data_IF_357196689334
#
_entry.id   IF_357196689334
#
_cell.length_a   1.000
_cell.length_b   1.000
_cell.length_c   1.000
_cell.angle_alpha   90.00
_cell.angle_beta   90.00
_cell.angle_gamma   90.00
#
_symmetry.space_group_name_H-M   'P 1'
#
loop_
_entity.id
_entity.type
_entity.pdbx_description
1 polymer ?
#
# COMPACT_ATOMS: atom_id res chain seq x y z
N UNK A 1 -18.16 -12.02 -32.75
CA UNK A 1 -17.70 -12.74 -30.97
C UNK A 1 -16.29 -11.88 -30.99
N UNK A 2 -16.62 -10.93 -29.42
CA UNK A 2 -15.15 -10.00 -29.30
C UNK A 2 -14.17 -11.61 -28.84
N UNK A 3 -13.15 -11.28 -28.73
CA UNK A 3 -11.95 -11.78 -29.03
C UNK A 3 -11.93 -12.32 -27.57
N UNK A 4 -11.85 -13.81 -26.86
CA UNK A 4 -11.62 -13.73 -25.75
C UNK A 4 -10.80 -13.41 -24.44
N UNK A 5 -9.82 -12.98 -25.13
CA UNK A 5 -8.61 -12.58 -24.72
C UNK A 5 -8.75 -10.94 -24.64
N UNK A 6 -9.58 -10.43 -25.46
CA UNK A 6 -9.99 -9.02 -25.11
C UNK A 6 -11.35 -9.02 -24.46
N UNK A 7 -12.08 -9.92 -24.01
CA UNK A 7 -13.14 -9.95 -22.93
C UNK A 7 -12.12 -9.94 -21.63
N UNK A 8 -11.49 -10.78 -21.48
CA UNK A 8 -10.11 -10.79 -19.90
C UNK A 8 -10.15 -9.69 -19.89
N UNK A 9 -8.94 -9.12 -20.83
CA UNK A 9 -8.59 -7.64 -20.35
C UNK A 9 -9.14 -6.62 -20.13
N UNK A 10 -10.43 -6.38 -20.45
CA UNK A 10 -11.67 -6.08 -20.59
C UNK A 10 -12.35 -5.80 -18.62
N UNK A 11 -12.19 -7.37 -18.53
CA UNK A 11 -12.65 -7.77 -17.32
C UNK A 11 -12.08 -6.91 -16.34
N UNK A 12 -10.87 -7.63 -16.65
CA UNK A 12 -9.32 -6.93 -15.32
C UNK A 12 -9.51 -5.59 -15.11
N UNK A 13 -9.46 -4.81 -16.30
CA UNK A 13 -9.80 -3.12 -16.56
C UNK A 13 -10.63 -2.74 -15.44
N UNK A 14 -11.70 -2.87 -15.91
CA UNK A 14 -13.12 -2.77 -15.60
C UNK A 14 -13.58 -3.23 -13.49
N UNK A 15 -12.55 -4.24 -13.43
CA UNK A 15 -12.43 -4.79 -12.03
C UNK A 15 -11.61 -3.88 -11.04
N UNK A 16 -10.58 -3.66 -11.90
CA UNK A 16 -9.34 -2.91 -11.08
C UNK A 16 -9.73 -1.37 -10.78
N UNK A 17 -10.92 -0.40 -11.89
CA UNK A 17 -11.21 0.36 -12.29
C UNK A 17 -12.31 0.41 -10.70
N UNK A 18 -12.92 0.00 -10.31
CA UNK A 18 -14.43 -0.45 -9.25
C UNK A 18 -13.48 -0.57 -8.28
N UNK A 19 -12.62 -1.39 -7.87
CA UNK A 19 -12.04 -1.77 -6.70
C UNK A 19 -10.98 -0.82 -6.19
N UNK A 20 -10.73 0.31 -7.09
CA UNK A 20 -9.89 0.90 -6.68
C UNK A 20 -10.03 2.34 -6.54
N UNK A 21 -11.29 2.62 -7.34
CA UNK A 21 -12.44 3.62 -7.03
C UNK A 21 -13.04 3.55 -6.05
N UNK A 22 -13.61 2.28 -5.14
CA UNK A 22 -14.36 1.87 -4.09
C UNK A 22 -13.31 2.31 -2.83
N UNK A 23 -12.19 1.80 -2.76
CA UNK A 23 -10.91 2.37 -1.90
C UNK A 23 -10.65 3.75 -1.61
N UNK A 24 -10.54 4.64 -2.88
CA UNK A 24 -10.44 6.12 -2.81
C UNK A 24 -10.77 6.91 -2.59
N UNK A 25 -12.67 6.84 -2.84
CA UNK A 25 -13.44 7.38 -2.12
C UNK A 25 -13.05 7.39 -0.17
N UNK A 26 -12.89 6.91 0.64
CA UNK A 26 -12.60 6.50 2.16
C UNK A 26 -11.32 7.17 2.32
N UNK A 27 -10.13 6.69 1.18
CA UNK A 27 -8.70 7.16 1.20
C UNK A 27 -8.00 8.52 1.78
N UNK A 28 -8.66 9.28 1.15
CA UNK A 28 -8.62 11.01 1.92
C UNK A 28 -8.93 10.88 3.35
N UNK A 29 -10.11 10.57 3.81
CA UNK A 29 -11.26 11.02 4.56
C UNK A 29 -11.22 9.93 5.70
N UNK A 30 -10.66 8.26 5.87
CA UNK A 30 -10.68 7.89 6.74
C UNK A 30 -10.56 7.99 8.31
N UNK A 31 -9.48 8.67 8.67
CA UNK A 31 -9.21 9.24 10.25
C UNK A 31 -10.14 10.49 10.18
N UNK A 32 -10.60 10.88 9.18
CA UNK A 32 -11.24 12.15 9.68
C UNK A 32 -12.74 11.23 10.25
N UNK A 33 -13.19 10.00 9.55
CA UNK A 33 -14.45 9.61 9.61
C UNK A 33 -14.55 8.75 11.20
N UNK A 34 -13.42 8.21 11.42
CA UNK A 34 -13.01 7.45 12.97
C UNK A 34 -12.92 8.61 13.80
N UNK A 35 -12.41 9.77 13.71
CA UNK A 35 -12.58 10.73 14.74
C UNK A 35 -14.05 11.62 15.29
N UNK A 36 -14.75 11.51 13.53
CA UNK A 36 -16.54 11.92 14.11
C UNK A 36 -17.43 10.69 14.57
N UNK A 37 -17.16 9.68 14.08
CA UNK A 37 -17.45 8.51 14.84
C UNK A 37 -17.22 8.62 16.91
N UNK A 38 -16.14 9.55 16.81
CA UNK A 38 -15.93 9.65 18.88
C UNK A 38 -14.90 9.24 19.24
N UNK A 39 -13.64 8.93 18.40
CA UNK A 39 -12.68 8.26 18.44
C UNK A 39 -11.86 9.23 18.85
N UNK A 40 -10.68 9.26 19.85
CA UNK A 40 -9.49 9.98 20.21
C UNK A 40 -8.47 9.48 18.82
N UNK A 41 -7.64 9.79 18.84
CA UNK A 41 -6.38 9.92 17.85
C UNK A 41 -5.74 8.63 18.23
N UNK A 42 -5.50 8.56 19.52
CA UNK A 42 -4.87 7.08 19.98
C UNK A 42 -5.75 5.87 19.54
N UNK A 43 -6.91 6.10 19.60
CA UNK A 43 -8.26 5.09 19.19
C UNK A 43 -8.15 5.17 17.60
N UNK A 44 -8.41 5.67 16.59
CA UNK A 44 -8.56 5.66 15.51
C UNK A 44 -6.95 5.49 14.93
N UNK A 45 -6.35 5.42 14.95
CA UNK A 45 -4.80 5.07 14.46
C UNK A 45 -4.96 3.61 15.29
N UNK A 46 -5.20 3.61 16.25
CA UNK A 46 -5.06 1.83 16.97
C UNK A 46 -5.84 1.28 15.85
N UNK A 47 -7.32 1.81 15.30
CA UNK A 47 -8.12 1.48 14.41
C UNK A 47 -7.31 0.86 13.38
N UNK A 48 -6.87 1.70 12.84
CA UNK A 48 -5.98 1.67 11.38
C UNK A 48 -4.77 0.67 11.52
N UNK A 49 -3.75 0.49 12.92
CA UNK A 49 -3.40 -0.30 13.33
C UNK A 49 -4.16 -2.04 13.15
N UNK A 50 -5.07 -2.14 13.85
CA UNK A 50 -5.82 -3.54 13.39
C UNK A 50 -6.15 -3.96 12.17
N UNK A 51 -6.57 -2.56 10.70
CA UNK A 51 -6.77 -3.54 9.79
C UNK A 51 -5.66 -3.91 9.21
N UNK A 52 -4.32 -2.91 9.65
CA UNK A 52 -2.52 -3.72 9.32
C UNK A 52 -2.60 -5.30 9.57
N UNK A 53 -3.16 -5.83 11.47
CA UNK A 53 -3.06 -6.64 11.46
C UNK A 53 -3.63 -7.33 10.56
N UNK A 54 -5.05 -7.69 10.13
CA UNK A 54 -5.57 -8.24 9.55
C UNK A 54 -5.23 -8.72 8.02
N UNK A 55 -4.50 -7.21 7.49
CA UNK A 55 -3.66 -7.96 6.11
C UNK A 55 -2.88 -9.09 6.60
N UNK A 56 -1.89 -8.65 7.49
CA UNK A 56 -0.73 -9.49 8.16
C UNK A 56 -1.03 -11.35 8.30
N UNK A 57 -2.19 -10.80 9.30
CA UNK A 57 -2.86 -12.11 9.56
C UNK A 57 -3.45 -13.42 8.52
N UNK A 58 -3.61 -12.73 7.06
CA UNK A 58 -5.40 -13.22 6.77
C UNK A 58 -4.20 -13.36 5.02
N UNK A 59 -3.15 -12.86 4.91
CA UNK A 59 -2.49 -12.61 3.96
C UNK A 59 -2.22 -14.10 3.22
N UNK A 60 -1.30 -14.88 3.75
CA UNK A 60 -1.60 -16.32 3.61
C UNK A 60 -2.64 -17.71 3.73
N UNK A 61 -3.20 -17.15 4.40
CA UNK A 61 -4.50 -17.76 4.71
C UNK A 61 -5.27 -17.52 3.40
N UNK A 62 -5.44 -16.02 2.84
CA UNK A 62 -6.12 -16.03 1.64
C UNK A 62 -5.56 -16.39 0.05
N UNK A 63 -4.36 -16.17 0.14
CA UNK A 63 -3.62 -17.05 -0.94
C UNK A 63 -4.26 -18.26 -1.46
N UNK A 64 -3.91 -19.16 -0.02
CA UNK A 64 -3.99 -20.83 0.08
C UNK A 64 -5.69 -21.05 -0.47
N UNK A 65 -6.68 -20.27 0.05
CA UNK A 65 -7.96 -19.95 -0.47
C UNK A 65 -7.87 -19.91 -2.15
N UNK A 66 -7.14 -18.81 -2.63
CA UNK A 66 -7.17 -18.99 -4.50
C UNK A 66 -6.48 -20.02 -5.37
N UNK A 67 -5.61 -20.38 -4.61
CA UNK A 67 -4.78 -21.66 -4.91
C UNK A 67 -5.62 -22.91 -4.83
N UNK A 68 -6.58 -23.08 -3.72
CA UNK A 68 -7.07 -24.24 -4.07
C UNK A 68 -8.86 -24.11 -4.70
N UNK A 69 -9.36 -23.21 -4.08
CA UNK A 69 -10.76 -23.22 -4.34
C UNK A 69 -11.28 -22.25 -5.89
N UNK A 70 -9.96 -21.40 -6.51
CA UNK A 70 -10.07 -20.74 -7.61
C UNK A 70 -10.21 -18.70 -7.23
N UNK A 71 -9.39 -18.52 -8.00
CA UNK A 71 -9.20 -16.81 -7.97
C UNK A 71 -10.66 -16.27 -8.29
N UNK A 72 -11.82 -16.82 -8.55
CA UNK A 72 -12.96 -15.89 -8.81
C UNK A 72 -13.51 -16.21 -7.56
N UNK A 73 -13.59 -17.07 -7.46
CA UNK A 73 -13.96 -16.81 -5.54
C UNK A 73 -13.34 -16.53 -4.87
N UNK A 74 -11.96 -16.32 -4.62
CA UNK A 74 -11.36 -15.37 -3.96
C UNK A 74 -11.75 -13.76 -3.99
N UNK A 75 -11.72 -13.63 -4.72
CA UNK A 75 -12.40 -12.07 -5.71
C UNK A 75 -13.79 -11.72 -5.26
N UNK A 76 -14.79 -13.04 -5.21
CA UNK A 76 -16.03 -12.97 -5.16
C UNK A 76 -16.08 -12.47 -3.42
N UNK A 77 -15.25 -13.75 -2.43
CA UNK A 77 -15.70 -13.92 -1.13
C UNK A 77 -14.53 -12.43 -0.44
N UNK A 78 -13.54 -11.64 -1.67
CA UNK A 78 -13.07 -10.34 -1.07
C UNK A 78 -13.86 -8.90 -1.63
N UNK A 79 -14.47 -8.82 -2.34
CA UNK A 79 -15.56 -8.30 -2.69
C UNK A 79 -16.91 -8.18 -0.99
N UNK A 80 -17.59 -9.28 -1.51
CA UNK A 80 -18.10 -9.72 -0.26
C UNK A 80 -18.23 -9.43 1.28
N UNK A 81 -16.59 -9.60 1.68
CA UNK A 81 -16.21 -9.34 2.73
C UNK A 81 -15.90 -7.66 3.03
N UNK A 82 -15.51 -7.05 2.00
CA UNK A 82 -14.92 -5.51 1.92
C UNK A 82 -16.62 -4.73 2.17
N UNK A 83 -17.13 -5.25 1.27
CA UNK A 83 -19.06 -4.78 1.56
C UNK A 83 -19.33 -4.85 2.98
N UNK A 84 -18.96 -5.77 3.62
CA UNK A 84 -19.77 -6.16 5.02
C UNK A 84 -19.01 -5.40 5.62
N UNK A 85 -17.66 -5.47 6.05
CA UNK A 85 -17.09 -4.52 6.47
C UNK A 85 -17.20 -3.04 6.24
N UNK A 86 -17.54 -2.54 5.46
CA UNK A 86 -18.00 -1.08 4.92
C UNK A 86 -19.46 -0.80 5.76
N UNK A 87 -20.13 -1.94 5.61
CA UNK A 87 -21.47 -2.08 6.45
C UNK A 87 -21.13 -1.71 7.65
N UNK A 88 -20.34 -2.40 7.97
CA UNK A 88 -19.72 -2.88 9.61
C UNK A 88 -19.58 -1.27 10.34
N UNK A 89 -18.51 -0.60 9.81
CA UNK A 89 -17.89 0.80 9.45
C UNK A 89 -19.10 1.92 9.64
N UNK A 90 -20.04 1.49 9.00
CA UNK A 90 -21.19 2.64 8.99
C UNK A 90 -22.01 2.47 10.53
N UNK A 91 -22.58 1.08 10.57
CA UNK A 91 -23.41 0.77 11.57
C UNK A 91 -22.32 1.10 12.81
N UNK A 92 -20.74 0.74 13.33
CA UNK A 92 -20.01 1.70 14.32
C UNK A 92 -20.03 3.02 14.33
N UNK A 93 -20.10 3.92 13.22
CA UNK A 93 -20.15 4.88 13.32
C UNK A 93 -21.65 6.14 14.10
N UNK A 94 -22.71 4.97 13.50
CA UNK A 94 -23.42 5.46 13.64
C UNK A 94 -24.16 5.12 15.60
N UNK A 95 -23.70 4.00 15.57
CA UNK A 95 -23.85 3.66 17.08
C UNK A 95 -22.57 4.33 18.41
N UNK A 96 -21.72 4.95 17.18
CA UNK A 96 -20.56 5.40 18.24
C UNK A 96 -19.96 4.20 19.11
N UNK A 97 -19.32 3.39 18.69
CA UNK A 97 -19.51 2.08 19.06
C UNK A 97 -18.15 1.88 19.86
N UNK A 98 -17.71 1.27 21.19
CA UNK A 98 -16.39 1.30 21.31
C UNK A 98 -15.22 0.79 20.29
N UNK A 99 -13.72 1.07 21.00
CA UNK A 99 -12.45 0.52 20.18
C UNK A 99 -12.69 -1.27 20.00
N UNK A 100 -13.22 -1.78 20.66
CA UNK A 100 -13.13 -3.44 20.52
C UNK A 100 -14.24 -3.45 18.92
N UNK A 101 -15.51 -2.69 19.45
CA UNK A 101 -16.23 -3.03 17.73
C UNK A 101 -15.55 -2.55 16.53
N UNK A 102 -14.92 -1.64 16.63
CA UNK A 102 -13.84 -0.72 15.59
C UNK A 102 -12.76 -1.80 15.44
N UNK A 103 -11.87 -2.37 16.38
CA UNK A 103 -11.20 -2.76 15.50
C UNK A 103 -11.57 -4.65 15.12
N UNK A 104 -12.09 -5.05 15.53
CA UNK A 104 -13.09 -5.81 14.61
C UNK A 104 -13.26 -5.86 13.18
N UNK A 105 -14.06 -4.39 13.35
CA UNK A 105 -14.16 -4.28 11.76
C UNK A 105 -13.23 -3.80 10.98
N UNK A 106 -12.75 -3.64 11.58
CA UNK A 106 -11.08 -3.12 10.66
C UNK A 106 -9.96 -4.02 10.49
N UNK A 107 -9.97 -5.52 11.62
CA UNK A 107 -9.67 -6.68 11.02
C UNK A 107 -10.31 -7.16 9.71
N UNK A 108 -11.60 -7.05 9.60
CA UNK A 108 -12.50 -7.54 8.66
C UNK A 108 -12.17 -7.07 7.30
N UNK A 109 -11.88 -6.00 7.56
CA UNK A 109 -11.84 -4.87 6.45
C UNK A 109 -10.25 -5.33 5.77
N UNK A 110 -9.48 -5.62 6.49
CA UNK A 110 -8.08 -6.26 6.32
C UNK A 110 -7.90 -6.86 5.95
N UNK A 111 -8.65 -8.25 6.55
CA UNK A 111 -9.43 -9.85 5.64
C UNK A 111 -9.63 -9.75 4.39
N UNK A 112 -10.54 -9.21 3.57
CA UNK A 112 -11.31 -8.27 2.84
C UNK A 112 -10.71 -8.22 2.13
N UNK A 113 -9.18 -7.15 2.08
CA UNK A 113 -7.91 -6.82 1.07
C UNK A 113 -7.31 -7.87 0.91
N UNK A 114 -6.65 -8.82 1.47
CA UNK A 114 -6.32 -9.65 1.34
C UNK A 114 -6.39 -11.09 0.39
N UNK A 115 -7.79 -10.65 -0.18
CA UNK A 115 -8.31 -11.80 -1.25
C UNK A 115 -8.50 -11.18 -2.33
N UNK A 116 -8.20 -10.31 -2.08
CA UNK A 116 -7.58 -9.48 -3.77
C UNK A 116 -6.18 -9.75 -4.14
N UNK A 117 -5.88 -9.45 -3.01
CA UNK A 117 -4.00 -9.36 -3.32
C UNK A 117 -3.27 -10.73 -4.38
N UNK A 118 -2.53 -10.43 -5.19
CA UNK A 118 -2.26 -11.69 -6.00
C UNK A 118 -3.41 -12.65 -6.92
N UNK A 119 -4.91 -12.63 -6.23
CA UNK A 119 -5.26 -13.05 -6.81
C UNK A 119 -5.87 -12.82 -8.24
N UNK A 120 -6.19 -11.29 -8.69
CA UNK A 120 -6.83 -11.23 -9.67
C UNK A 120 -5.20 -10.66 -10.66
N UNK A 121 -4.33 -10.63 -10.47
CA UNK A 121 -3.04 -10.78 -11.17
C UNK A 121 -3.00 -12.10 -11.99
N UNK A 122 -2.99 -13.38 -11.04
CA UNK A 122 -2.85 -14.58 -11.50
C UNK A 122 -4.28 -14.90 -11.75
N UNK A 123 -5.27 -14.71 -11.84
CA UNK A 123 -6.15 -14.56 -12.70
C UNK A 123 -6.24 -14.51 -13.58
N UNK A 124 -5.76 -13.29 -14.41
CA UNK A 124 -5.07 -12.19 -15.86
C UNK A 124 -4.51 -13.30 -16.63
N UNK A 125 -3.16 -13.65 -15.70
CA UNK A 125 -2.42 -14.19 -16.53
C UNK A 125 -2.69 -15.64 -16.51
N UNK A 126 -3.37 -16.61 -15.79
CA UNK A 126 -4.00 -17.84 -16.28
C UNK A 126 -5.12 -17.91 -16.82
N UNK A 127 -6.32 -16.99 -17.35
CA UNK A 127 -6.66 -16.84 -18.51
C UNK A 127 -6.28 -16.49 -19.89
N UNK A 128 -5.32 -15.27 -19.68
CA UNK A 128 -4.44 -15.14 -21.05
C UNK A 128 -3.84 -15.83 -21.61
N UNK A 129 -3.50 -16.91 -20.90
CA UNK A 129 -2.70 -18.38 -21.91
C UNK A 129 -3.40 -19.04 -21.67
N UNK A 130 -4.25 -19.32 -21.39
CA UNK A 130 -5.73 -20.20 -21.30
C UNK A 130 -6.27 -19.72 -22.97
N UNK A 131 -6.37 -18.33 -23.07
CA UNK A 131 -6.87 -17.81 -24.19
C UNK A 131 -5.96 -17.84 -25.78
N UNK A 132 -4.42 -17.84 -25.42
CA UNK A 132 -3.27 -18.10 -26.45
C UNK A 132 -3.38 -16.32 -26.51
N UNK A 133 -3.15 -15.25 -25.58
CA UNK A 133 -2.91 -14.16 -25.76
C UNK A 133 -1.52 -14.00 -26.54
N UNK A 134 -1.07 -13.32 -27.52
CA UNK A 134 -0.02 -12.89 -28.00
C UNK A 134 0.49 -11.60 -27.88
N UNK A 135 -0.30 -10.90 -27.26
CA UNK A 135 0.06 -9.28 -26.31
C UNK A 135 1.31 -9.86 -25.31
N UNK A 136 1.71 -8.50 -24.65
CA UNK A 136 2.65 -8.74 -23.70
C UNK A 136 1.73 -8.12 -22.60
N UNK A 137 2.16 -9.08 -21.28
CA UNK A 137 1.69 -8.45 -19.82
C UNK A 137 2.10 -7.42 -19.18
N UNK A 138 3.01 -6.51 -19.50
CA UNK A 138 3.40 -5.52 -19.22
C UNK A 138 2.62 -4.16 -19.77
N UNK A 139 2.18 -4.34 -21.09
CA UNK A 139 1.28 -3.38 -21.58
C UNK A 139 -0.19 -3.29 -21.00
N UNK A 140 -0.50 -4.92 -20.62
CA UNK A 140 -2.16 -4.61 -19.43
C UNK A 140 -1.37 -4.16 -18.46
N UNK A 141 -0.46 -4.58 -17.49
CA UNK A 141 0.10 -4.01 -16.47
C UNK A 141 -0.05 -2.78 -16.35
N UNK A 142 0.58 -1.76 -17.14
CA UNK A 142 0.66 -0.73 -17.36
C UNK A 142 -0.52 -0.12 -17.57
N UNK A 143 -1.84 -0.33 -18.31
CA UNK A 143 -3.10 0.35 -18.43
C UNK A 143 -3.31 0.06 -17.13
N UNK A 144 -3.61 -1.19 -16.40
CA UNK A 144 -4.15 -1.46 -14.96
C UNK A 144 -3.47 0.03 -14.17
N UNK A 145 -2.35 -0.15 -14.27
CA UNK A 145 -1.94 1.19 -13.23
C UNK A 145 -2.57 2.62 -13.81
N UNK A 146 -2.13 3.06 -15.02
CA UNK A 146 -2.69 4.05 -15.35
C UNK A 146 -4.85 4.27 -15.03
N UNK A 147 -5.13 3.40 -14.90
CA UNK A 147 -6.84 2.93 -15.04
C UNK A 147 -6.96 3.09 -13.04
N UNK A 148 -5.69 2.55 -12.38
CA UNK A 148 -5.62 2.45 -10.98
C UNK A 148 -5.20 3.99 -10.42
N UNK A 149 -4.42 4.72 -11.18
CA UNK A 149 -4.03 5.73 -10.62
C UNK A 149 -4.93 7.01 -10.77
N UNK A 150 -5.89 7.20 -12.20
CA UNK A 150 -6.61 8.23 -12.34
C UNK A 150 -8.28 7.95 -11.21
N UNK A 151 -8.57 6.72 -11.14
CA UNK A 151 -9.22 6.27 -10.22
C UNK A 151 -9.00 6.57 -8.79
N UNK A 152 -8.00 6.38 -8.61
CA UNK A 152 -6.92 7.41 -6.59
C UNK A 152 -7.62 8.25 -7.13
N UNK A 153 -6.96 9.14 -8.20
CA UNK A 153 -7.18 10.85 -7.98
C UNK A 153 -8.44 11.16 -7.98
N UNK A 154 -9.31 10.62 -8.60
CA UNK A 154 -10.93 10.80 -8.89
C UNK A 154 -11.37 11.12 -7.71
N UNK A 155 -11.53 9.16 -7.16
CA UNK A 155 -12.01 9.24 -5.87
C UNK A 155 -11.55 9.12 -4.76
N UNK A 156 -10.64 10.00 -4.36
CA UNK A 156 -10.09 10.77 -2.92
C UNK A 156 -10.63 12.43 -3.31
N UNK A 157 -11.13 13.20 -4.29
CA UNK A 157 -11.23 14.29 -4.34
C UNK A 157 -12.42 14.15 -4.35
N UNK A 158 -13.22 12.95 -4.87
CA UNK A 158 -14.60 13.10 -5.10
C UNK A 158 -14.88 12.31 -3.44
N UNK A 159 -14.39 11.71 -2.78
CA UNK A 159 -14.86 11.25 -1.16
C UNK A 159 -14.78 12.77 -0.74
N UNK A 160 -13.81 13.63 -0.90
CA UNK A 160 -13.80 14.99 0.65
C UNK A 160 -14.94 15.54 -0.20
N UNK A 161 -15.24 15.86 -1.29
CA UNK A 161 -16.16 16.41 -1.80
C UNK A 161 -17.16 16.62 -1.45
N UNK A 162 -17.94 14.83 -1.71
CA UNK A 162 -19.03 14.70 -1.44
C UNK A 162 -19.11 14.30 0.38
N UNK A 163 -18.53 14.24 0.76
CA UNK A 163 -17.96 14.46 2.49
C UNK A 163 -18.66 15.93 2.91
N UNK A 164 -17.74 16.89 2.69
CA UNK A 164 -17.88 18.22 2.60
C UNK A 164 -19.31 18.63 2.49
N UNK A 165 -20.02 18.42 1.03
CA UNK A 165 -21.27 18.61 0.70
C UNK A 165 -22.48 17.81 1.25
N UNK A 166 -22.36 16.81 2.18
CA UNK A 166 -23.14 15.91 3.17
C UNK A 166 -22.77 15.29 4.53
N UNK A 167 -21.77 14.34 4.30
CA UNK A 167 -21.51 14.37 5.36
C UNK A 167 -20.36 12.62 5.19
N UNK A 168 -19.66 12.53 6.27
CA UNK A 168 -18.37 11.61 5.95
C UNK A 168 -18.88 9.78 5.91
N UNK A 169 -19.87 9.66 6.33
CA UNK A 169 -20.80 8.21 6.17
C UNK A 169 -21.26 8.54 4.60
N UNK A 170 -21.40 8.94 3.73
CA UNK A 170 -21.72 9.06 2.81
C UNK A 170 -21.18 8.54 1.54
N UNK A 171 -19.61 9.32 1.55
CA UNK A 171 -18.44 8.44 0.61
C UNK A 171 -18.67 6.68 1.36
N UNK A 172 -18.72 6.16 2.27
CA UNK A 172 -18.78 4.77 2.77
C UNK A 172 -19.96 4.01 2.01
N UNK A 173 -21.21 4.43 1.28
CA UNK A 173 -22.58 4.49 1.44
C UNK A 173 -21.88 3.81 0.17
N UNK A 174 -21.60 5.10 -1.25
CA UNK A 174 -20.79 4.75 -2.17
C UNK A 174 -20.00 4.36 -2.63
N UNK A 175 -18.88 3.61 -1.28
CA UNK A 175 -18.08 2.67 -1.75
C UNK A 175 -19.09 0.89 -1.51
N UNK A 176 -19.83 1.36 -0.70
CA UNK A 176 -20.69 0.01 -0.66
C UNK A 176 -21.04 -0.26 -2.02
N UNK A 177 -21.70 0.56 -2.55
CA UNK A 177 -21.97 0.27 -3.58
C UNK A 177 -21.48 0.12 -4.91
N UNK A 178 -20.32 0.65 -4.96
CA UNK A 178 -19.55 0.16 -5.70
C UNK A 178 -18.57 -1.23 -5.47
N UNK A 179 -18.59 -1.51 -4.58
CA UNK A 179 -18.42 -2.60 -3.91
C UNK A 179 -19.28 -3.80 -4.03
N UNK A 180 -20.87 -3.68 -4.09
CA UNK A 180 -21.59 -4.27 -4.27
C UNK A 180 -21.60 -4.61 -6.21
N UNK A 181 -21.38 -3.42 -6.90
CA UNK A 181 -21.45 -3.58 -7.92
C UNK A 181 -20.33 -4.32 -8.94
N UNK A 182 -19.10 -4.04 -7.61
CA UNK A 182 -17.57 -5.11 -8.30
C UNK A 182 -18.36 -6.38 -8.12
N UNK A 183 -19.46 -6.82 -7.56
CA UNK A 183 -19.33 -7.92 -6.94
C UNK A 183 -20.45 -8.94 -8.30
N UNK A 184 -21.23 -8.01 -8.73
CA UNK A 184 -22.08 -8.62 -9.31
C UNK A 184 -21.47 -8.80 -10.68
N UNK A 185 -20.10 -7.35 -11.31
CA UNK A 185 -19.26 -7.49 -12.15
C UNK A 185 -18.43 -8.79 -12.51
N UNK A 186 -17.66 -9.30 -11.19
CA UNK A 186 -17.11 -9.95 -11.11
C UNK A 186 -18.03 -11.58 -10.87
N UNK A 187 -18.91 -11.44 -10.75
CA UNK A 187 -19.90 -12.73 -10.65
C UNK A 187 -20.36 -13.35 -12.12
N UNK A 188 -20.50 -12.07 -12.83
CA UNK A 188 -20.99 -11.82 -14.06
C UNK A 188 -20.17 -12.12 -15.67
N UNK A 189 -18.52 -11.86 -15.15
CA UNK A 189 -17.72 -11.66 -16.04
C UNK A 189 -16.58 -12.05 -15.49
N UNK A 190 -16.18 -12.56 -14.40
CA UNK A 190 -15.20 -13.31 -13.95
C UNK A 190 -15.01 -14.72 -14.38
N UNK A 191 -14.28 -15.63 -14.57
CA UNK A 191 -14.29 -16.60 -15.30
C UNK A 191 -13.13 -17.59 -14.82
N UNK A 192 -12.55 -18.61 -13.83
CA UNK A 192 -11.25 -19.20 -13.84
C UNK A 192 -11.01 -20.03 -15.08
N UNK A 193 -10.90 -19.32 -16.17
CA UNK A 193 -10.11 -19.75 -17.37
C UNK A 193 -8.74 -20.31 -17.37
N UNK A 194 -8.60 -21.62 -17.51
CA UNK A 194 -7.14 -22.06 -17.43
C UNK A 194 -6.40 -21.98 -15.56
N UNK A 195 -7.34 -21.95 -14.89
CA UNK A 195 -6.98 -21.98 -13.53
C UNK A 195 -7.02 -23.96 -13.12
N UNK A 196 -5.64 -24.48 -12.50
CA UNK A 196 -5.69 -25.62 -12.17
C UNK A 196 -5.29 -25.48 -10.25
N UNK A 197 -6.71 -25.97 -10.00
CA UNK A 197 -5.99 -26.73 -8.09
C UNK A 197 -4.82 -26.81 -7.87
N UNK A 198 -4.27 -26.29 -6.68
CA UNK A 198 -2.84 -26.33 -6.08
C UNK A 198 -3.60 -27.68 -4.97
N UNK A 199 -3.04 -29.10 -5.23
CA UNK A 199 -3.77 -29.91 -4.50
C UNK A 199 -2.72 -30.17 -3.34
N UNK A 200 -3.58 -30.29 -1.80
CA UNK A 200 -2.54 -30.48 -0.85
C UNK A 200 -2.00 -29.45 0.29
N UNK A 201 -2.43 -28.14 -0.23
CA UNK A 201 -1.95 -26.93 0.22
C UNK A 201 -2.89 -26.44 1.36
N UNK A 202 -1.70 -26.43 2.41
CA UNK A 202 -2.59 -26.06 3.79
C UNK A 202 -1.97 -24.95 4.26
N UNK A 203 -2.73 -23.94 4.96
CA UNK A 203 -2.64 -22.75 5.51
C UNK A 203 -1.28 -22.81 6.63
N UNK A 204 -0.98 -24.30 7.40
CA UNK A 204 -0.07 -24.37 7.62
C UNK A 204 1.44 -24.58 7.31
N UNK A 205 1.38 -25.45 6.08
CA UNK A 205 2.87 -25.60 5.23
C UNK A 205 2.95 -24.18 4.83
N UNK A 206 2.00 -23.28 3.48
CA UNK A 206 2.06 -22.38 3.48
C UNK A 206 2.79 -20.78 4.29
N UNK A 207 1.98 -20.98 6.14
CA UNK A 207 2.69 -20.42 7.00
C UNK A 207 4.49 -20.76 7.09
N UNK A 208 4.60 -21.98 7.10
CA UNK A 208 6.15 -23.09 7.47
C UNK A 208 6.57 -22.28 6.40
N UNK A 209 6.43 -22.32 4.97
CA UNK A 209 7.23 -21.85 4.12
C UNK A 209 7.80 -20.59 4.01
N UNK A 210 6.45 -19.79 4.39
CA UNK A 210 6.94 -18.12 4.37
C UNK A 210 7.89 -18.16 5.62
N UNK A 211 7.70 -18.50 6.66
CA UNK A 211 8.52 -18.53 7.97
C UNK A 211 10.28 -18.96 7.84
N UNK A 212 9.94 -20.19 6.91
CA UNK A 212 11.37 -20.77 6.43
C UNK A 212 12.27 -19.98 5.43
N UNK A 213 11.75 -19.53 4.63
CA UNK A 213 11.90 -18.67 3.29
C UNK A 213 12.20 -17.33 3.98
N UNK A 214 11.70 -16.41 4.55
CA UNK A 214 12.15 -15.38 5.71
C UNK A 214 13.42 -15.73 6.48
N UNK A 215 13.55 -16.41 6.73
CA UNK A 215 14.56 -17.22 7.89
C UNK A 215 15.72 -17.24 6.81
N UNK A 216 15.66 -18.17 6.07
CA UNK A 216 16.85 -18.44 5.17
C UNK A 216 17.72 -17.60 4.24
N UNK A 217 16.16 -16.82 3.61
CA UNK A 217 16.82 -16.19 2.52
C UNK A 217 16.68 -14.17 2.87
N UNK A 218 15.98 -14.39 4.15
CA UNK A 218 15.87 -12.84 4.79
C UNK A 218 16.92 -12.91 5.88
N UNK A 219 16.50 -13.50 7.12
CA UNK A 219 17.60 -13.00 7.82
C UNK A 219 18.64 -13.23 8.17
N UNK A 220 19.34 -14.71 7.18
CA UNK A 220 20.25 -15.36 7.03
C UNK A 220 21.16 -14.38 6.28
N UNK A 221 20.48 -13.59 5.35
CA UNK A 221 21.05 -13.00 4.34
C UNK A 221 21.60 -11.55 4.96
N UNK A 222 22.85 -11.15 5.40
CA UNK A 222 22.90 -9.87 6.20
C UNK A 222 22.50 -8.70 4.95
N UNK A 223 23.06 -8.30 3.72
CA UNK A 223 22.00 -7.63 3.06
C UNK A 223 20.40 -7.05 3.03
N UNK A 224 20.04 -8.60 2.91
CA UNK A 224 18.66 -8.57 2.74
C UNK A 224 18.22 -8.02 4.45
N UNK A 225 18.86 -8.74 5.68
CA UNK A 225 17.88 -8.54 6.84
C UNK A 225 18.22 -6.92 7.32
N UNK A 226 19.12 -5.81 7.18
CA UNK A 226 19.50 -4.73 7.67
C UNK A 226 18.54 -4.18 6.61
N UNK A 227 18.22 -4.20 5.20
CA UNK A 227 16.91 -3.91 4.98
C UNK A 227 16.03 -3.72 5.36
N UNK A 228 15.64 -5.30 6.29
CA UNK A 228 14.19 -5.63 6.77
C UNK A 228 13.97 -5.22 8.01
N UNK A 229 15.37 -4.88 8.79
CA UNK A 229 15.26 -3.97 10.25
C UNK A 229 15.23 -3.19 10.10
N UNK A 230 15.21 -1.88 9.04
CA UNK A 230 14.72 -0.95 8.30
C UNK A 230 13.68 -0.61 8.48
N UNK A 231 12.84 -1.42 8.01
CA UNK A 231 11.00 -1.30 7.18
C UNK A 231 10.62 -0.52 8.32
N UNK A 232 10.55 -1.50 9.63
CA UNK A 232 9.74 -1.00 10.87
C UNK A 232 9.62 0.66 10.54
N UNK A 233 10.72 1.22 10.78
CA UNK A 233 11.12 2.96 10.86
C UNK A 233 10.68 3.82 9.78
N UNK A 234 10.90 3.01 8.85
CA UNK A 234 10.49 3.65 7.10
C UNK A 234 8.88 3.27 6.87
N UNK A 235 8.60 2.32 6.52
CA UNK A 235 6.96 2.49 6.06
C UNK A 235 5.88 2.02 7.26
N UNK A 236 6.46 2.22 8.83
CA UNK A 236 5.68 2.04 9.51
C UNK A 236 5.26 3.59 10.08
N UNK A 237 6.40 4.54 9.78
CA UNK A 237 6.40 5.79 9.94
C UNK A 237 5.44 6.71 8.77
N UNK A 238 5.88 5.76 8.00
CA UNK A 238 4.79 6.33 6.51
C UNK A 238 3.51 6.03 6.42
N UNK A 239 3.16 4.96 7.19
CA UNK A 239 1.47 5.18 7.20
C UNK A 239 1.30 5.82 8.27
N UNK A 240 1.70 5.71 9.62
CA UNK A 240 1.21 6.94 10.38
C UNK A 240 1.23 8.20 9.65
N UNK A 241 2.57 8.97 8.89
CA UNK A 241 2.48 10.08 8.57
C UNK A 241 1.06 10.55 7.57
N UNK A 242 1.00 9.35 6.43
CA UNK A 242 -0.04 9.48 5.79
C UNK A 242 -1.37 9.93 6.40
N UNK A 243 -1.78 8.83 7.22
CA UNK A 243 -3.00 8.81 7.95
C UNK A 243 -3.34 10.13 8.47
N UNK A 244 -2.10 10.67 9.44
CA UNK A 244 -2.05 11.99 10.76
C UNK A 244 -2.29 13.19 9.51
N UNK A 245 -1.89 13.46 8.57
CA UNK A 245 -2.15 14.10 6.94
C UNK A 245 -3.53 14.54 7.32
N UNK A 246 -4.12 13.87 7.51
CA UNK A 246 -5.50 14.35 6.92
C UNK A 246 -6.30 15.08 8.13
N UNK A 247 -6.70 15.04 9.53
CA UNK A 247 -6.61 16.22 10.58
C UNK A 247 -5.83 16.94 10.58
N UNK A 248 -4.30 16.77 10.85
CA UNK A 248 -3.59 17.94 10.78
C UNK A 248 -3.65 18.87 9.80
N UNK A 249 -3.87 18.55 8.04
CA UNK A 249 -4.07 19.38 7.33
C UNK A 249 -5.20 20.36 7.52
N UNK A 250 -6.29 19.53 7.84
CA UNK A 250 -7.64 20.95 8.38
C UNK A 250 -7.51 21.34 9.42
N UNK A 251 -6.56 20.82 10.80
CA UNK A 251 -6.24 21.87 12.07
C UNK A 251 -5.56 23.34 11.20
N UNK A 252 -4.38 22.70 10.51
CA UNK A 252 -3.43 24.19 9.77
C UNK A 252 -4.80 24.91 9.00
N UNK A 253 -5.58 24.38 7.77
CA UNK A 253 -6.56 24.92 7.32
C UNK A 253 -7.00 25.92 8.19
N UNK A 254 -7.36 25.49 9.28
CA UNK A 254 -8.80 26.50 10.52
C UNK A 254 -10.05 25.95 9.88
N UNK A 255 -10.63 25.05 9.42
CA UNK A 255 -11.46 24.32 9.32
C UNK A 255 -11.58 22.88 9.67
N UNK A 256 -12.21 22.38 10.36
CA UNK A 256 -12.46 20.98 10.64
C UNK A 256 -13.17 20.21 9.84
N UNK A 257 -14.11 21.16 8.83
CA UNK A 257 -15.10 20.38 8.01
C UNK A 257 -14.80 20.63 7.01
N UNK A 258 -13.65 21.29 6.08
CA UNK A 258 -13.31 21.23 5.09
C UNK A 258 -13.03 20.18 4.33
N UNK A 259 -13.26 19.19 4.03
CA UNK A 259 -13.16 17.61 3.90
C UNK A 259 -12.56 17.53 2.33
N UNK A 260 -13.08 18.05 1.46
CA UNK A 260 -11.97 18.39 0.17
C UNK A 260 -10.90 18.88 0.68
N UNK A 261 -10.29 19.67 1.88
CA UNK A 261 -9.03 19.74 1.54
C UNK A 261 -8.42 18.38 2.06
N UNK A 262 -8.85 17.61 2.55
CA UNK A 262 -8.62 16.37 3.21
C UNK A 262 -8.17 14.94 1.94
N UNK A 263 -9.43 14.92 1.29
CA UNK A 263 -9.37 14.41 -0.03
C UNK A 263 -8.23 15.08 -1.31
N UNK A 264 -8.33 15.95 -1.45
CA UNK A 264 -7.36 16.91 -2.26
C UNK A 264 -5.51 16.70 -1.61
N UNK A 265 -5.34 16.71 -0.60
CA UNK A 265 -4.61 16.08 0.00
C UNK A 265 -4.21 14.24 -0.28
N UNK A 266 -4.79 13.55 -0.37
CA UNK A 266 -4.86 12.37 -0.79
C UNK A 266 -4.91 12.27 -1.92
N UNK A 267 -5.27 12.75 -2.85
CA UNK A 267 -5.03 12.80 -3.82
C UNK A 267 -3.61 13.55 -4.79
N UNK A 268 -3.23 14.19 -3.85
CA UNK A 268 -1.95 14.91 -4.22
C UNK A 268 -0.51 13.81 -4.16
N UNK A 269 -0.95 13.11 -2.52
CA UNK A 269 0.08 11.81 -2.52
C UNK A 269 0.06 11.16 -3.34
N UNK A 270 -1.11 10.50 -4.27
CA UNK A 270 -1.47 9.72 -5.21
C UNK A 270 -0.58 10.16 -6.35
N UNK A 271 -0.88 11.24 -7.13
CA UNK A 271 -0.32 12.60 -8.07
C UNK A 271 1.17 11.75 -8.08
N UNK A 272 1.86 12.44 -6.46
CA UNK A 272 3.18 12.50 -6.10
C UNK A 272 3.52 11.18 -6.94
N UNK A 273 3.10 10.11 -6.28
CA UNK A 273 3.31 8.54 -6.49
C UNK A 273 3.23 8.53 -7.92
N UNK A 274 2.67 8.84 -8.83
CA UNK A 274 2.71 8.93 -10.62
C UNK A 274 4.26 9.15 -10.84
N UNK A 275 4.61 10.80 -10.14
CA UNK A 275 5.47 11.40 -10.68
C UNK A 275 6.74 10.71 -10.13
N UNK A 276 6.90 10.49 -9.14
CA UNK A 276 8.08 9.52 -8.56
C UNK A 276 8.41 8.61 -9.09
N UNK A 277 7.28 7.52 -9.84
CA UNK A 277 7.79 6.26 -10.34
C UNK A 277 8.15 6.48 -11.93
N UNK A 278 7.79 8.31 -12.75
CA UNK A 278 8.24 8.29 -13.64
C UNK A 278 9.62 9.24 -13.73
N UNK A 279 9.88 9.69 -12.55
CA UNK A 279 11.27 10.19 -12.46
C UNK A 279 12.63 9.37 -11.70
N UNK A 280 12.22 8.62 -11.13
CA UNK A 280 13.02 7.03 -10.54
C UNK A 280 14.16 6.59 -11.02
N UNK A 281 14.04 6.14 -12.43
CA UNK A 281 15.03 6.12 -13.33
C UNK A 281 16.11 7.42 -13.74
N UNK A 282 15.69 8.55 -13.61
CA UNK A 282 16.50 9.71 -14.11
C UNK A 282 17.59 10.11 -12.20
N UNK A 283 16.62 9.68 -11.10
CA UNK A 283 17.36 10.25 -10.28
C UNK A 283 17.86 9.10 -9.92
N UNK A 284 17.91 8.28 -9.89
CA UNK A 284 18.72 6.72 -9.35
C UNK A 284 19.89 7.21 -10.09
N UNK A 285 20.34 8.14 -11.33
CA UNK A 285 21.34 8.05 -11.72
C UNK A 285 22.15 8.92 -11.02
N UNK A 286 21.64 10.21 -9.97
CA UNK A 286 22.46 10.97 -9.49
C UNK A 286 23.35 10.04 -8.11
N UNK A 287 23.25 8.79 -8.35
CA UNK A 287 23.98 8.29 -6.80
C UNK A 287 24.92 7.21 -7.87
N UNK A 288 26.11 6.42 -7.24
CA UNK A 288 26.82 5.18 -7.34
C UNK A 288 26.21 4.37 -6.73
N UNK A 289 25.41 4.27 -5.32
CA UNK A 289 24.98 3.19 -5.31
C UNK A 289 23.42 3.42 -4.36
N UNK A 290 23.03 1.88 -4.60
CA UNK A 290 21.19 1.96 -3.99
C UNK A 290 21.02 2.36 -2.86
N UNK A 291 22.23 1.90 -1.75
CA UNK A 291 22.00 2.41 -0.82
C UNK A 291 22.33 3.60 -0.08
N UNK A 292 23.12 4.46 -0.85
CA UNK A 292 23.74 5.82 -0.60
C UNK A 292 22.65 6.87 -1.13
N UNK A 293 21.83 6.07 -2.05
CA UNK A 293 20.12 7.09 -2.18
C UNK A 293 19.33 6.49 -1.32
N UNK A 294 19.27 5.69 -0.73
CA UNK A 294 18.42 5.50 0.70
C UNK A 294 18.73 5.99 1.56
N UNK A 295 20.16 5.96 1.96
CA UNK A 295 20.40 7.14 2.76
C UNK A 295 19.98 8.24 2.58
N UNK A 296 20.29 8.81 1.77
CA UNK A 296 19.50 10.12 1.73
C UNK A 296 18.43 10.62 1.54
N UNK A 297 17.64 9.77 1.01
CA UNK A 297 16.43 9.47 0.90
C UNK A 297 15.98 9.49 2.42
N UNK A 298 16.09 9.03 3.42
CA UNK A 298 15.53 8.74 4.29
C UNK A 298 16.04 9.87 5.16
N UNK A 299 17.08 10.42 5.02
CA UNK A 299 17.69 11.75 5.86
C UNK A 299 16.60 12.75 5.29
N UNK A 300 16.43 12.84 4.04
CA UNK A 300 15.43 14.17 3.31
C UNK A 300 13.97 14.32 4.43
N UNK A 301 13.52 12.50 4.74
CA UNK A 301 12.43 12.07 4.93
C UNK A 301 12.54 12.61 6.37
N UNK A 302 13.72 12.44 7.25
CA UNK A 302 13.53 12.90 8.14
C UNK A 302 13.46 14.56 8.73
N UNK A 303 13.97 15.09 7.67
CA UNK A 303 13.67 17.05 7.81
C UNK A 303 12.37 16.84 7.33
N UNK A 304 12.20 16.15 6.02
CA UNK A 304 10.91 16.76 5.66
C UNK A 304 9.65 16.20 6.62
N UNK A 305 9.59 15.17 7.89
CA UNK A 305 8.62 15.07 8.83
C UNK A 305 9.07 16.19 9.65
N UNK A 306 10.20 16.14 9.95
CA UNK A 306 10.10 17.65 11.44
C UNK A 306 10.17 18.74 10.45
N UNK A 307 10.25 19.36 9.80
CA UNK A 307 9.53 20.74 9.25
C UNK A 307 8.13 20.69 8.86
N UNK A 308 7.55 19.43 8.77
CA UNK A 308 5.94 19.37 8.57
C UNK A 308 5.50 19.67 9.93
N UNK A 309 6.35 18.74 11.16
CA UNK A 309 5.79 18.64 12.67
C UNK A 309 6.52 20.34 13.04
N UNK A 310 6.87 21.64 11.90
CA UNK A 310 7.01 22.38 13.08
C UNK A 310 6.79 23.63 12.16
N UNK A 311 5.94 23.28 10.77
CA UNK A 311 4.74 24.54 10.30
C UNK A 311 3.68 25.07 10.81
N UNK A 312 3.52 26.19 11.05
CA UNK A 312 2.41 26.36 11.25
C UNK A 312 1.10 26.94 9.91
N UNK A 313 2.07 26.95 8.92
CA UNK A 313 1.02 27.44 7.79
C UNK A 313 0.84 26.40 6.95
N UNK A 314 -0.41 26.11 6.58
CA UNK A 314 -1.00 25.74 6.03
C UNK A 314 -0.15 25.08 4.43
N UNK A 315 -0.42 26.50 3.75
CA UNK A 315 0.86 26.33 2.52
C UNK A 315 2.17 25.49 2.04
N UNK A 316 2.72 25.34 3.24
CA UNK A 316 4.48 25.45 3.55
C UNK A 316 3.95 23.76 3.83
N UNK A 317 3.19 23.79 5.02
CA UNK A 317 2.74 22.26 4.83
C UNK A 317 2.33 21.08 3.23
N UNK A 318 1.87 21.75 2.75
CA UNK A 318 1.15 21.40 1.37
C UNK A 318 2.36 20.65 0.71
N UNK A 319 3.24 21.96 0.56
CA UNK A 319 4.58 21.98 -0.06
C UNK A 319 5.49 20.86 0.43
N UNK A 320 5.77 21.05 1.86
CA UNK A 320 6.72 19.82 2.22
C UNK A 320 5.43 18.23 2.59
N UNK A 321 4.86 18.07 2.30
CA UNK A 321 4.15 16.82 2.50
C UNK A 321 4.21 16.10 0.62
N UNK A 322 4.05 17.48 -0.17
CA UNK A 322 4.60 16.57 -1.73
C UNK A 322 5.39 16.51 -1.99
N UNK A 323 6.80 16.90 -1.14
CA UNK A 323 7.87 16.59 -1.11
C UNK A 323 8.19 15.44 -0.74
N UNK A 324 7.79 15.39 0.80
CA UNK A 324 7.67 13.70 1.67
C UNK A 324 6.84 12.67 0.43
N UNK A 325 6.13 13.07 -0.19
CA UNK A 325 5.42 12.03 -0.72
C UNK A 325 6.18 11.20 -2.13
N UNK A 326 6.71 12.57 -2.98
CA UNK A 326 7.74 12.39 -3.62
C UNK A 326 8.83 11.30 -3.49
N UNK A 327 9.66 11.64 -2.48
CA UNK A 327 10.58 10.56 -1.89
C UNK A 327 10.45 9.77 -1.95
N UNK A 328 8.96 9.13 -1.00
CA UNK A 328 8.42 8.05 -0.44
C UNK A 328 8.57 7.01 -2.03
N UNK A 329 7.46 7.96 -2.74
CA UNK A 329 7.18 7.57 -4.10
C UNK A 329 8.77 6.64 -5.05
N UNK A 330 9.76 7.28 -4.94
CA UNK A 330 11.16 6.81 -5.26
C UNK A 330 11.58 5.86 -4.52
N UNK A 331 11.78 6.20 -3.40
CA UNK A 331 12.89 5.23 -2.43
C UNK A 331 12.21 3.51 -2.73
N UNK A 332 10.61 3.62 -2.50
CA UNK A 332 10.28 1.98 -3.03
C UNK A 332 11.03 1.48 -4.08
N UNK A 333 10.46 1.67 -5.38
CA UNK A 333 11.60 1.08 -5.88
C UNK A 333 12.48 0.95 -5.83
N UNK A 334 13.59 1.93 -5.92
CA UNK A 334 15.21 1.35 -5.42
C UNK A 334 15.39 0.67 -4.17
N UNK A 335 14.75 0.19 -3.27
CA UNK A 335 14.97 -0.68 -2.58
C UNK A 335 14.44 -1.80 -2.73
N UNK A 336 13.39 -2.22 -3.54
CA UNK A 336 13.09 -3.64 -4.06
C UNK A 336 13.91 -3.34 -5.05
N UNK A 337 14.64 -3.23 -6.37
CA UNK A 337 15.48 -3.47 -6.94
C UNK A 337 17.05 -3.68 -5.99
N UNK A 338 17.12 -3.31 -4.84
CA UNK A 338 18.19 -3.68 -3.91
C UNK A 338 17.78 -4.82 -3.87
N UNK A 339 16.85 -5.49 -3.12
CA UNK A 339 16.49 -6.63 -2.39
C UNK A 339 16.60 -7.55 -3.37
N UNK A 340 15.71 -7.33 -4.82
CA UNK A 340 15.31 -8.64 -6.07
C UNK A 340 16.75 -8.77 -6.54
N UNK A 341 17.60 -8.02 -6.03
CA UNK A 341 19.10 -8.39 -6.80
C UNK A 341 20.35 -9.33 -6.26
N UNK A 342 19.81 -8.80 -4.23
CA UNK A 342 20.40 -10.16 -3.13
C UNK A 342 20.01 -11.62 -2.91
N UNK A 343 18.18 -11.86 -3.74
CA UNK A 343 17.08 -13.17 -3.11
C UNK A 343 17.39 -13.81 -4.09
N UNK A 344 17.57 -14.99 -3.84
CA UNK A 344 17.71 -16.23 -4.65
C UNK A 344 16.25 -16.03 -5.23
N UNK A 345 15.99 -16.60 -6.55
CA UNK A 345 14.47 -16.54 -7.23
C UNK A 345 14.08 -17.32 -6.36
N UNK A 346 14.12 -18.51 -6.18
CA UNK A 346 13.24 -19.61 -5.74
C UNK A 346 12.45 -19.05 -3.94
N UNK A 347 13.25 -17.93 -3.38
CA UNK A 347 12.69 -17.51 -2.54
C UNK A 347 12.37 -15.98 -2.28
N UNK A 348 12.60 -15.19 -3.43
CA UNK A 348 12.36 -14.05 -3.60
C UNK A 348 11.13 -13.48 -3.13
N UNK A 349 9.95 -14.01 -3.99
CA UNK A 349 8.44 -14.02 -3.44
C UNK A 349 8.35 -13.85 -1.44
N UNK A 350 8.74 -15.10 -1.17
CA UNK A 350 8.37 -15.39 0.36
C UNK A 350 9.23 -14.16 1.39
N UNK A 351 10.81 -13.83 0.53
CA UNK A 351 11.27 -12.68 1.55
C UNK A 351 10.54 -11.24 1.14
N UNK A 352 10.14 -10.90 -0.02
CA UNK A 352 9.53 -9.73 -0.55
C UNK A 352 8.08 -9.50 0.52
N UNK A 353 7.59 -10.60 0.42
CA UNK A 353 6.66 -10.80 1.33
C UNK A 353 6.67 -10.65 2.65
N UNK A 354 7.58 -11.04 3.50
CA UNK A 354 8.14 -10.74 4.84
C UNK A 354 8.63 -9.33 5.14
N UNK A 355 9.60 -8.69 4.31
CA UNK A 355 9.78 -7.71 4.33
C UNK A 355 8.82 -6.77 4.11
N UNK A 356 7.96 -6.87 3.79
CA UNK A 356 6.43 -6.06 3.65
C UNK A 356 5.74 -6.20 5.00
N UNK A 357 5.95 -7.62 5.64
CA UNK A 357 5.15 -7.93 6.88
C UNK A 357 6.05 -7.24 8.24
N UNK A 358 7.23 -6.87 7.78
CA UNK A 358 8.17 -6.08 8.80
C UNK A 358 7.76 -4.59 8.63
N UNK A 359 8.08 -4.39 7.90
CA UNK A 359 7.42 -2.87 7.67
C UNK A 359 5.57 -2.51 8.18
N UNK A 360 4.67 -3.23 7.91
CA UNK A 360 3.41 -3.67 8.32
C UNK A 360 3.36 -3.56 10.07
N UNK A 361 4.83 -4.88 10.77
CA UNK A 361 4.42 -4.81 12.21
C UNK A 361 4.87 -3.32 12.92
N UNK A 362 5.91 -2.74 12.07
CA UNK A 362 6.08 -1.04 12.48
C UNK A 362 4.81 -0.40 12.33
N UNK A 363 4.20 -0.09 11.31
CA UNK A 363 2.99 0.49 11.23
C UNK A 363 1.89 -0.01 12.43
N UNK A 364 1.55 -1.34 12.57
CA UNK A 364 0.98 -1.87 14.08
C UNK A 364 1.25 -1.25 15.69
N UNK A 365 2.60 -0.63 15.77
CA UNK A 365 3.33 -0.35 16.69
C UNK A 365 3.14 1.12 16.52
N UNK A 366 3.93 2.29 15.55
CA UNK A 366 3.76 3.74 15.45
C UNK A 366 2.95 4.04 15.70
N UNK A 367 1.54 3.15 14.99
CA UNK A 367 0.73 4.40 14.50
C UNK A 367 -0.41 4.65 15.94
N UNK A 368 -0.62 3.43 17.01
CA UNK A 368 -0.92 3.78 18.35
C UNK A 368 -0.20 5.08 19.09
N UNK A 369 0.63 4.99 19.14
CA UNK A 369 2.50 5.62 19.63
C UNK A 369 2.15 6.83 19.30
N UNK A 370 2.26 7.09 18.34
CA UNK A 370 2.18 8.59 17.49
C UNK A 370 1.09 9.08 17.54
N UNK A 371 -0.23 8.32 18.04
CA UNK A 371 -1.32 8.84 17.63
C UNK A 371 -1.53 9.19 19.26
N UNK A 372 -1.04 8.72 20.38
CA UNK A 372 -0.95 9.25 21.76
C UNK A 372 -0.13 10.56 22.19
N UNK A 373 0.81 10.51 21.30
CA UNK A 373 1.88 11.97 21.21
C UNK A 373 0.68 13.15 20.42
N UNK A 374 -0.12 12.62 19.95
CA UNK A 374 -0.94 13.90 18.77
C UNK A 374 -2.18 14.22 19.51
N UNK A 375 -2.26 13.14 21.08
CA UNK A 375 -3.07 13.60 21.97
C UNK A 375 -3.12 14.80 22.85
N UNK A 376 -1.90 14.35 23.24
CA UNK A 376 -0.81 15.08 24.16
C UNK A 376 -0.45 16.53 23.91
N UNK A 377 0.07 15.98 22.68
CA UNK A 377 0.88 17.37 22.40
C UNK A 377 0.99 17.90 21.25
N UNK A 378 -0.16 17.39 20.37
CA UNK A 378 -0.51 17.76 18.89
C UNK A 378 -0.32 16.93 17.74
N UNK A 379 -0.53 17.06 16.42
CA UNK A 379 -0.05 17.03 15.36
C UNK A 379 1.25 16.72 14.80
N UNK A 380 1.82 18.35 15.34
CA UNK A 380 3.44 18.65 15.12
C UNK A 380 4.36 17.84 16.06
N UNK A 381 4.04 17.77 16.90
CA UNK A 381 5.08 17.00 18.10
C UNK A 381 4.79 15.60 17.68
N UNK A 382 3.72 15.02 17.42
CA UNK A 382 3.71 13.69 16.94
C UNK A 382 4.51 13.47 15.72
N UNK A 383 4.72 14.40 14.40
CA UNK A 383 5.44 14.27 13.28
C UNK A 383 6.99 14.30 13.35
N UNK A 384 6.84 15.39 14.96
CA UNK A 384 8.73 15.09 15.24
C UNK A 384 9.12 14.41 16.06
N UNK A 385 7.97 13.54 16.54
CA UNK A 385 9.03 12.06 16.90
C UNK A 385 8.54 10.82 15.93
N UNK A 386 7.91 10.78 15.18
CA UNK A 386 8.09 10.18 13.61
C UNK A 386 9.28 10.70 13.00
N UNK A 387 9.69 12.20 12.88
CA UNK A 387 11.02 12.44 12.40
C UNK A 387 12.24 11.75 13.34
N UNK A 388 12.19 11.20 14.86
CA UNK A 388 12.93 10.91 15.53
C UNK A 388 12.41 9.53 15.47
N UNK A 389 12.03 8.58 14.74
CA UNK A 389 11.56 7.35 15.13
C UNK A 389 12.40 6.45 13.50
N UNK A 390 12.16 7.41 12.36
CA UNK A 390 12.74 7.30 11.01
C UNK A 390 14.22 7.34 11.14
N UNK A 391 15.24 8.26 12.03
CA UNK A 391 16.17 8.14 12.30
C UNK A 391 16.83 6.95 12.69
N UNK A 392 16.02 5.85 13.43
CA UNK A 392 16.51 4.49 13.61
C UNK A 392 16.51 3.70 12.20
N UNK A 393 16.03 3.83 11.43
CA UNK A 393 16.25 3.29 10.52
C UNK A 393 17.63 3.32 9.56
N UNK A 394 18.24 4.50 10.06
CA UNK A 394 19.83 4.78 9.19
C UNK A 394 20.90 4.26 9.79
N UNK A 395 21.16 3.43 11.07
CA UNK A 395 22.22 2.44 10.96
C UNK A 395 21.94 1.49 10.33
N UNK A 396 20.82 0.83 10.22
CA UNK A 396 20.47 -0.54 9.14
C UNK A 396 20.84 -0.33 8.05
N UNK A 397 20.53 0.51 7.20
CA UNK A 397 20.82 1.16 5.89
C UNK A 397 22.31 1.40 5.83
N UNK A 398 22.98 1.93 6.61
CA UNK A 398 24.48 2.17 6.75
C UNK A 398 25.75 0.20 7.07
N UNK A 399 24.95 -0.55 7.49
CA UNK A 399 25.17 -1.65 7.98
C UNK A 399 24.82 -2.19 6.44
N UNK A 400 24.09 -2.32 5.90
CA UNK A 400 23.03 -2.99 4.54
C UNK A 400 24.09 -1.88 3.46
N UNK A 401 24.95 -1.11 3.41
CA UNK A 401 25.40 -0.27 2.56
C UNK A 401 27.14 -0.74 2.50
N UNK A 402 27.24 -1.59 4.24
CA UNK A 402 28.91 -2.13 4.34
C UNK A 402 29.15 -3.75 3.71
N UNK A 403 27.92 -4.18 3.39
CA UNK A 403 27.94 -5.85 3.23
C UNK A 403 28.53 -5.87 1.78
N UNK A 404 28.37 -4.60 1.03
CA UNK A 404 28.68 -4.42 -0.50
C UNK A 404 27.90 -5.13 -1.10
N UNK A 405 26.69 -5.63 -1.42
CA UNK A 405 25.56 -6.35 -1.80
C UNK A 405 25.94 -6.14 -4.00
N UNK A 406 25.95 -7.25 -4.19
CA UNK A 406 26.37 -7.35 -5.77
C UNK A 406 24.92 -6.22 -6.46
N UNK A 407 23.90 -6.09 -5.67
CA UNK A 407 23.33 -5.40 -6.20
C UNK A 407 22.69 -3.77 -5.99
N UNK A 408 24.03 -3.14 -4.99
CA UNK A 408 24.08 -2.47 -4.40
C UNK A 408 24.80 -1.32 -5.63
N UNK A 409 25.49 -1.76 -6.55
CA UNK A 409 25.84 -0.45 -7.23
C UNK A 409 25.20 0.08 -8.41
N UNK A 410 24.62 1.23 -8.61
CA UNK A 410 23.70 1.53 -10.05
C UNK A 410 24.86 1.74 -11.46
N UNK A 411 24.57 0.54 -11.89
CA UNK A 411 25.56 0.54 -13.04
C UNK A 411 24.66 1.40 -13.84
N UNK A 412 25.58 2.23 -14.98
CA UNK A 412 25.40 2.95 -15.84
C UNK A 412 24.74 1.76 -17.24
N UNK A 413 23.20 2.27 -17.65
CA UNK A 413 23.04 1.46 -18.96
C UNK A 413 24.02 1.66 -19.90
N UNK A 414 25.03 1.22 -19.60
CA UNK A 414 25.87 0.50 -21.09
C UNK A 414 25.41 -0.41 -21.98
N UNK A 415 24.68 -0.34 -23.05
CA UNK A 415 23.91 -1.41 -23.80
C UNK A 415 25.33 -2.54 -23.97
N UNK A 416 24.62 -3.67 -23.52
CA UNK A 416 25.79 -4.61 -23.83
C UNK A 416 26.05 -4.93 -25.35
N UNK A 417 27.22 -4.69 -25.13
CA UNK A 417 27.94 -4.64 -26.17
C UNK A 417 27.66 -5.80 -27.11
N UNK A 418 27.42 -6.00 -28.91
CA UNK A 418 27.54 -7.36 -29.27
C UNK A 418 28.50 -8.05 -29.09
N UNK A 419 28.25 -9.05 -28.98
CA UNK A 419 29.50 -10.07 -28.81
C UNK A 419 30.67 -9.94 -30.77
N UNK A 420 31.49 -9.45 -30.31
CA UNK A 420 32.63 -9.75 -31.31
C UNK A 420 32.37 -10.68 -31.89
N UNK A 421 31.98 -10.92 -33.21
CA UNK A 421 31.73 -12.09 -33.81
C UNK A 421 33.30 -12.35 -34.17
N UNK A 422 33.92 -13.66 -33.48
CA UNK A 422 35.03 -13.59 -34.10
C UNK A 422 35.06 -14.43 -35.76
N UNK A 423 35.71 -13.62 -35.92
CA UNK A 423 36.24 -13.76 -37.40
C UNK A 423 37.33 -14.83 -37.56
#
# INVERSE_FOLDING_TARGET
>A
MSDPAQTVQRTYLVLTLFTTLSASFIWGINTLFLLDAGLDNTQAFTVNAFFTVGLVLFEVPTGVVADTRGRRFSFLLGAATLLGSTLLYLVMWQLRAGLLGWAIASIVLGLGFTFFSGATEAWLVDALRATNFRGTLESIFARAQIVSGAAMLVGSVLGGVIAQATNLGVPYLIRAAMLGLTFLIALRFMHDIGFTPTRGATVAAGVRQVMRGSIDGGFRNPPVRWLMLSAPFTFGVGIFAFYALQPYLLELYGDPTAYGVAGLAAAVVAGAQIVGGLIVTRVRRLFRRRTDALLVFTLVTVVLLALIGLTSVFLVAVVLVVAWALIFAIEGPLRQAYLNGVIPSEQRATVLSFDSLMGSAGGVVAQPVLGRVADVNGYGASYLVAAGLQVLALPFIVLARRENAVSDPIIGDEEPTPPETAS
#
